data_IF_909861702377
#
_entry.id   IF_909861702377
#
_cell.length_a   1.000
_cell.length_b   1.000
_cell.length_c   1.000
_cell.angle_alpha   90.00
_cell.angle_beta   90.00
_cell.angle_gamma   90.00
#
_symmetry.space_group_name_H-M   'P 1'
#
loop_
_entity.id
_entity.type
_entity.pdbx_description
1 polymer ?
#
# COMPACT_ATOMS: atom_id res chain seq x y z
N UNK A 1 -7.41 -17.58 -4.04
CA UNK A 1 -9.08 -18.58 -4.49
C UNK A 1 -8.94 -19.83 -3.20
N UNK A 2 -8.24 -20.05 -3.07
CA UNK A 2 -8.50 -21.55 -1.39
C UNK A 2 -9.63 -20.97 -0.63
N UNK A 3 -9.56 -19.52 -0.19
CA UNK A 3 -10.16 -19.40 1.41
C UNK A 3 -11.92 -18.51 1.11
N UNK A 4 -11.67 -17.82 -0.34
CA UNK A 4 -13.26 -17.59 -0.41
C UNK A 4 -13.66 -18.45 -1.00
N UNK A 5 -13.41 -19.60 -1.33
CA UNK A 5 -14.58 -20.83 -2.03
C UNK A 5 -14.51 -22.10 -0.90
N UNK A 6 -13.41 -21.94 0.32
CA UNK A 6 -13.99 -22.99 1.68
C UNK A 6 -15.03 -21.82 1.86
N UNK A 7 -15.02 -20.68 2.36
CA UNK A 7 -16.15 -19.58 3.26
C UNK A 7 -16.83 -19.62 2.09
N UNK A 8 -17.53 -19.59 0.71
CA UNK A 8 -18.79 -20.16 0.18
C UNK A 8 -19.14 -21.87 0.16
N UNK A 9 -18.45 -22.19 0.72
CA UNK A 9 -18.74 -23.70 0.22
C UNK A 9 -19.21 -24.14 2.09
N UNK A 10 -18.81 -23.51 3.08
CA UNK A 10 -18.81 -23.81 4.23
C UNK A 10 -18.15 -25.55 4.68
N UNK A 11 -16.77 -25.49 3.89
CA UNK A 11 -15.87 -26.63 4.00
C UNK A 11 -14.23 -25.78 3.99
N UNK A 12 -13.71 -26.58 4.75
CA UNK A 12 -11.97 -26.69 5.06
C UNK A 12 -11.00 -27.39 3.90
N UNK A 13 -11.21 -26.98 2.51
CA UNK A 13 -10.38 -27.74 1.63
C UNK A 13 -8.76 -27.25 2.14
N UNK A 14 -7.77 -28.49 1.96
CA UNK A 14 -6.53 -28.16 2.08
C UNK A 14 -5.95 -27.92 1.19
N UNK A 15 -4.24 -26.64 0.99
CA UNK A 15 -3.32 -26.45 0.20
C UNK A 15 -3.33 -27.13 -1.27
N UNK A 16 -2.98 -28.33 -0.54
CA UNK A 16 -2.44 -29.61 -1.55
C UNK A 16 -3.43 -30.08 -2.60
N UNK A 17 -4.94 -29.91 -2.39
CA UNK A 17 -6.25 -30.26 -2.68
C UNK A 17 -6.20 -29.83 -3.94
N UNK A 18 -6.17 -28.20 -3.55
CA UNK A 18 -6.62 -26.80 -4.08
C UNK A 18 -5.70 -26.75 -5.27
N UNK A 19 -4.36 -27.08 -5.06
CA UNK A 19 -3.61 -27.30 -5.81
C UNK A 19 -3.06 -28.27 -7.18
N UNK A 20 -3.67 -28.95 -6.96
CA UNK A 20 -3.87 -30.39 -7.60
C UNK A 20 -5.39 -29.71 -8.50
N UNK A 21 -6.25 -29.60 -8.05
CA UNK A 21 -7.93 -29.08 -8.38
C UNK A 21 -7.12 -27.59 -9.57
N UNK A 22 -6.72 -26.85 -9.42
CA UNK A 22 -6.04 -25.66 -10.23
C UNK A 22 -5.12 -26.05 -11.51
N UNK A 23 -4.35 -27.29 -11.29
CA UNK A 23 -3.22 -27.90 -11.93
C UNK A 23 -4.42 -28.68 -13.50
N UNK A 24 -5.08 -29.52 -12.70
CA UNK A 24 -6.17 -30.19 -13.70
C UNK A 24 -6.74 -28.83 -14.60
N UNK A 25 -7.52 -27.78 -13.91
CA UNK A 25 -8.33 -26.65 -14.58
C UNK A 25 -7.65 -26.19 -15.34
N UNK A 26 -6.04 -25.99 -15.78
CA UNK A 26 -5.10 -25.38 -16.41
C UNK A 26 -4.74 -23.70 -15.96
N UNK A 27 -5.35 -23.70 -14.58
CA UNK A 27 -5.73 -22.26 -13.47
C UNK A 27 -3.63 -22.29 -12.94
N UNK A 28 -3.11 -21.07 -13.04
CA UNK A 28 -2.36 -20.57 -12.37
C UNK A 28 -1.70 -18.95 -12.26
N UNK A 29 -1.34 -19.54 -10.72
CA UNK A 29 -1.43 -17.95 -10.45
C UNK A 29 -0.15 -16.96 -11.01
N UNK A 30 -0.36 -15.85 -10.90
CA UNK A 30 0.29 -14.85 -12.11
C UNK A 30 1.62 -14.27 -10.94
N UNK A 31 2.69 -14.54 -11.37
CA UNK A 31 4.09 -14.37 -10.51
C UNK A 31 4.51 -13.28 -10.57
N UNK A 32 5.14 -12.54 -9.76
CA UNK A 32 5.86 -11.03 -9.49
C UNK A 32 7.11 -11.59 -10.16
N UNK A 33 7.61 -10.45 -11.48
CA UNK A 33 8.77 -10.00 -11.89
C UNK A 33 9.47 -9.63 -10.91
N UNK A 34 10.56 -9.83 -10.22
CA UNK A 34 11.98 -9.33 -9.14
C UNK A 34 12.14 -8.40 -10.14
N UNK A 35 12.29 -7.32 -9.67
CA UNK A 35 13.05 -5.91 -10.41
C UNK A 35 14.05 -6.10 -9.94
N UNK A 36 15.08 -5.21 -10.82
CA UNK A 36 16.39 -5.22 -10.61
C UNK A 36 16.71 -3.59 -9.64
N UNK A 37 17.09 -3.70 -8.13
CA UNK A 37 17.37 -2.56 -7.51
C UNK A 37 18.33 -1.46 -7.71
N UNK A 38 18.18 -0.33 -8.41
CA UNK A 38 19.43 0.65 -8.88
C UNK A 38 18.91 1.90 -7.17
N UNK A 39 20.65 2.33 -7.04
CA UNK A 39 20.24 3.21 -5.77
C UNK A 39 20.70 4.43 -6.38
N UNK A 40 20.93 5.52 -6.00
CA UNK A 40 21.06 6.76 -6.15
C UNK A 40 20.71 7.68 -4.91
N UNK A 41 21.86 8.38 -4.21
CA UNK A 41 21.21 8.79 -3.17
C UNK A 41 21.55 10.33 -3.11
N UNK A 42 20.37 11.42 -2.65
CA UNK A 42 20.94 12.44 -2.34
C UNK A 42 19.88 12.95 -0.73
N UNK A 43 20.90 13.36 0.22
CA UNK A 43 20.60 14.16 1.29
C UNK A 43 19.93 15.38 1.48
N UNK A 44 19.00 15.70 1.74
CA UNK A 44 18.41 17.01 2.38
C UNK A 44 17.40 16.65 3.43
N UNK A 45 17.37 16.67 4.54
CA UNK A 45 16.27 16.54 6.23
C UNK A 45 15.29 15.61 6.62
N UNK A 46 16.68 14.18 6.60
CA UNK A 46 16.12 13.48 7.42
C UNK A 46 15.75 13.49 8.34
N UNK A 47 14.56 12.60 8.59
CA UNK A 47 14.16 11.63 10.29
C UNK A 47 14.82 10.63 10.59
N UNK A 48 15.05 10.55 11.65
CA UNK A 48 15.43 8.92 12.15
C UNK A 48 14.75 8.11 11.61
N UNK A 49 15.13 6.93 11.87
CA UNK A 49 14.43 5.53 11.17
C UNK A 49 13.30 5.02 12.77
N UNK A 50 12.26 5.48 13.25
CA UNK A 50 12.13 5.21 14.87
C UNK A 50 11.59 3.66 14.69
N UNK A 51 11.10 3.20 13.44
CA UNK A 51 10.52 1.93 13.46
C UNK A 51 11.50 1.04 13.50
N UNK A 52 12.51 0.97 13.04
CA UNK A 52 13.73 -0.22 12.96
C UNK A 52 13.49 -1.63 12.77
N UNK A 53 12.74 -1.56 11.40
CA UNK A 53 11.53 -2.64 10.89
C UNK A 53 10.54 -3.18 12.12
N UNK A 54 9.90 -2.76 12.66
CA UNK A 54 8.99 -3.14 14.00
C UNK A 54 7.66 -2.45 13.24
N UNK A 55 7.41 -3.02 12.07
CA UNK A 55 6.31 -3.08 11.52
C UNK A 55 4.90 -3.47 12.35
N UNK A 56 4.69 -3.84 13.43
CA UNK A 56 3.67 -4.24 14.54
C UNK A 56 3.33 -3.36 14.70
N UNK A 57 2.22 -3.17 14.52
CA UNK A 57 1.01 -2.18 15.66
C UNK A 57 0.01 -3.04 16.60
N UNK A 58 -0.07 -2.55 17.90
CA UNK A 58 -1.46 -2.76 18.74
C UNK A 58 -2.65 -2.51 18.72
N UNK A 59 -2.82 -1.45 17.92
CA UNK A 59 -4.00 -0.90 17.45
C UNK A 59 -3.77 0.12 16.07
N UNK A 60 -4.75 0.41 15.44
CA UNK A 60 -5.53 1.06 14.33
C UNK A 60 -4.77 2.36 14.24
N UNK A 61 -4.51 2.65 13.52
CA UNK A 61 -3.75 4.22 13.57
C UNK A 61 -2.38 4.57 14.38
N UNK A 62 -1.51 3.59 14.66
CA UNK A 62 -0.25 3.99 15.83
C UNK A 62 0.44 4.21 15.00
N UNK A 63 1.00 3.29 13.54
CA UNK A 63 2.12 3.45 12.46
C UNK A 63 1.33 2.64 10.79
N UNK A 64 1.88 4.01 10.24
CA UNK A 64 1.44 4.12 8.90
C UNK A 64 2.85 4.19 7.89
N UNK A 65 2.88 3.33 7.13
CA UNK A 65 3.52 3.31 6.32
C UNK A 65 2.82 4.14 4.25
N UNK A 66 4.27 5.17 4.06
CA UNK A 66 3.68 5.85 2.84
C UNK A 66 4.56 6.02 1.86
N UNK A 67 4.53 6.21 0.33
CA UNK A 67 5.37 5.86 -0.51
C UNK A 67 4.52 6.14 -2.22
N UNK A 68 5.11 6.81 -3.07
CA UNK A 68 4.16 7.06 -4.52
C UNK A 68 5.18 5.82 -5.53
N UNK A 69 3.86 5.00 -6.32
CA UNK A 69 4.46 4.33 -7.29
C UNK A 69 4.48 5.10 -8.80
N UNK A 70 5.26 4.74 -9.57
CA UNK A 70 4.56 5.48 -11.07
C UNK A 70 3.91 4.36 -11.67
N UNK A 71 2.98 4.67 -12.26
CA UNK A 71 1.86 3.98 -13.11
C UNK A 71 1.77 4.04 -14.69
N UNK A 72 2.34 3.08 -15.29
CA UNK A 72 2.66 3.57 -17.09
C UNK A 72 1.32 2.89 -17.42
N UNK A 73 0.97 3.99 -18.62
CA UNK A 73 -0.62 3.79 -19.36
C UNK A 73 -0.45 3.96 -20.63
N UNK A 74 -1.38 3.53 -21.46
CA UNK A 74 -1.34 4.21 -22.97
C UNK A 74 0.27 4.17 -23.23
N UNK A 75 0.18 4.76 -24.47
CA UNK A 75 1.34 4.79 -25.24
C UNK A 75 2.91 5.64 -24.19
N UNK A 76 2.92 4.69 -22.98
CA UNK A 76 4.07 4.88 -22.00
C UNK A 76 3.44 6.64 -21.00
N UNK A 77 2.60 7.14 -21.52
CA UNK A 77 2.44 8.33 -20.10
C UNK A 77 1.79 8.04 -19.03
N UNK A 78 2.43 8.41 -18.01
CA UNK A 78 2.62 8.70 -16.41
C UNK A 78 1.67 9.24 -15.71
N UNK A 79 0.68 7.94 -14.68
CA UNK A 79 0.77 8.18 -13.39
C UNK A 79 1.63 8.40 -12.81
N UNK A 80 0.78 8.96 -11.21
CA UNK A 80 1.55 8.49 -9.85
C UNK A 80 0.47 8.42 -8.86
N UNK A 81 0.53 7.32 -8.27
CA UNK A 81 -0.10 7.17 -7.15
C UNK A 81 0.96 7.36 -5.62
N UNK A 82 0.00 7.69 -4.92
CA UNK A 82 0.60 7.98 -3.37
C UNK A 82 -0.32 7.19 -2.72
N UNK A 83 0.11 6.36 -1.56
CA UNK A 83 -1.23 6.34 -0.47
C UNK A 83 -0.11 5.70 0.64
N UNK A 84 -1.29 6.13 1.66
CA UNK A 84 -1.08 5.56 3.06
C UNK A 84 -1.52 3.64 3.74
N UNK A 85 -0.70 3.02 3.97
CA UNK A 85 -0.92 2.06 4.48
C UNK A 85 -1.48 1.70 6.21
N UNK A 86 -2.25 1.75 7.05
CA UNK A 86 -1.89 0.92 8.40
C UNK A 86 -1.30 -0.27 8.48
N UNK A 87 -0.35 -0.28 9.48
CA UNK A 87 0.51 -1.46 9.84
C UNK A 87 -0.08 -2.51 10.49
N UNK A 88 -1.59 -2.01 11.17
CA UNK A 88 -2.05 -2.47 12.27
C UNK A 88 -2.75 -3.80 11.06
N UNK A 89 -3.75 -3.49 10.68
CA UNK A 89 -4.69 -4.26 9.38
C UNK A 89 -4.12 -4.38 8.12
N UNK A 90 -3.38 -3.57 7.55
CA UNK A 90 -2.85 -3.46 5.71
C UNK A 90 -3.36 -2.68 5.58
N UNK A 91 -4.78 -1.86 5.91
CA UNK A 91 -5.71 -1.50 5.23
C UNK A 91 -5.22 -0.47 4.56
N UNK A 92 -4.96 0.32 3.44
CA UNK A 92 -5.20 1.58 3.03
C UNK A 92 -6.51 2.73 3.68
N UNK A 93 -5.20 3.52 3.84
CA UNK A 93 -6.18 4.44 4.50
C UNK A 93 -6.34 5.90 3.89
N UNK A 94 -5.54 6.69 3.17
CA UNK A 94 -5.46 7.26 2.26
C UNK A 94 -5.09 6.73 0.64
N UNK A 95 -5.03 7.73 -0.27
CA UNK A 95 -4.09 7.42 -1.50
C UNK A 95 -5.04 8.71 -2.52
N UNK A 96 -4.30 8.76 -3.53
CA UNK A 96 -3.98 10.22 -4.44
C UNK A 96 -3.56 9.61 -5.64
N UNK A 97 -3.88 10.17 -6.62
CA UNK A 97 -3.96 9.58 -8.13
C UNK A 97 -3.46 11.12 -8.58
N UNK A 98 -2.33 11.53 -9.44
CA UNK A 98 -2.05 12.34 -9.99
C UNK A 98 -1.03 12.03 -10.89
N UNK A 99 -1.06 13.37 -11.88
CA UNK A 99 -0.53 13.49 -12.91
C UNK A 99 1.56 13.80 -13.33
N UNK A 100 1.80 13.98 -12.26
CA UNK A 100 3.01 14.20 -11.63
C UNK A 100 3.63 13.66 -10.55
N UNK A 101 4.46 13.42 -9.95
CA UNK A 101 5.20 12.92 -8.91
C UNK A 101 6.01 14.32 -8.07
N UNK A 102 4.80 14.86 -7.53
CA UNK A 102 5.49 16.12 -6.89
C UNK A 102 4.69 16.22 -5.16
N UNK A 103 5.24 17.44 -5.00
CA UNK A 103 5.12 17.36 -3.08
C UNK A 103 3.44 17.66 -3.08
N UNK A 104 2.52 18.17 -3.78
CA UNK A 104 1.31 18.13 -3.55
C UNK A 104 0.67 16.59 -3.54
N UNK A 105 0.84 15.86 -4.52
CA UNK A 105 0.37 14.38 -4.26
C UNK A 105 0.51 13.77 -3.42
N UNK A 106 1.89 14.23 -2.55
CA UNK A 106 2.08 13.35 -1.00
C UNK A 106 1.13 14.40 0.04
N UNK A 107 0.99 15.53 -0.12
CA UNK A 107 0.44 15.97 0.88
C UNK A 107 -1.07 16.16 1.04
N UNK A 108 -1.66 15.78 -0.02
CA UNK A 108 -3.27 15.60 -0.75
C UNK A 108 -3.63 14.33 -0.27
N UNK A 109 -2.58 13.21 -0.17
CA UNK A 109 -2.63 11.54 0.45
C UNK A 109 -2.59 11.82 2.22
N UNK A 110 -1.96 12.77 2.61
CA UNK A 110 -1.73 12.76 4.33
C UNK A 110 -2.98 13.60 4.61
N UNK A 111 -3.46 14.95 4.16
CA UNK A 111 -4.87 15.64 4.47
C UNK A 111 -5.75 14.96 4.12
N UNK A 112 -6.11 14.25 3.03
CA UNK A 112 -7.24 13.07 3.30
C UNK A 112 -7.24 11.78 4.72
N UNK A 113 -6.22 11.74 4.52
CA UNK A 113 -5.87 10.66 5.87
C UNK A 113 -6.33 11.05 6.95
N UNK A 114 -5.56 12.08 7.41
CA UNK A 114 -5.70 13.16 8.71
C UNK A 114 -7.28 13.23 8.91
N UNK A 115 -7.58 14.10 7.66
CA UNK A 115 -9.62 14.60 7.76
C UNK A 115 -10.42 13.26 8.00
N UNK A 116 -9.59 12.08 7.59
CA UNK A 116 -10.56 10.78 7.74
C UNK A 116 -10.30 10.34 9.32
N UNK A 117 -9.17 10.42 9.60
CA UNK A 117 -8.56 10.00 11.13
C UNK A 117 -8.65 11.08 12.31
N UNK A 118 -9.36 12.69 12.66
CA UNK A 118 -8.91 13.53 13.07
C UNK A 118 -7.93 13.33 14.41
N UNK A 119 -8.41 12.14 15.26
CA UNK A 119 -7.97 11.88 15.99
C UNK A 119 -6.52 11.06 16.39
N UNK A 120 -6.22 10.82 15.19
CA UNK A 120 -4.81 9.72 15.01
C UNK A 120 -3.68 10.98 15.16
N UNK A 121 -2.62 10.19 15.65
CA UNK A 121 -1.08 10.65 15.66
C UNK A 121 -0.80 9.66 15.48
N UNK A 122 -0.02 9.21 14.18
CA UNK A 122 0.57 7.92 13.71
C UNK A 122 1.84 8.29 13.97
N UNK A 123 2.91 7.29 13.82
CA UNK A 123 4.20 7.40 13.03
C UNK A 123 4.45 7.23 11.73
N UNK A 124 4.79 7.70 10.98
CA UNK A 124 4.11 7.84 9.37
C UNK A 124 5.84 7.53 8.89
N UNK A 125 6.21 6.20 8.46
CA UNK A 125 6.85 5.52 8.04
C UNK A 125 7.48 6.15 6.27
N UNK A 126 8.12 6.35 6.01
CA UNK A 126 8.31 7.15 4.68
C UNK A 126 9.91 6.49 3.91
N UNK A 127 9.71 6.42 2.85
CA UNK A 127 11.21 6.70 2.09
C UNK A 127 12.12 8.24 2.63
N UNK A 128 13.10 8.43 1.60
CA UNK A 128 13.94 9.42 1.63
C UNK A 128 13.44 10.27 0.30
N UNK A 129 12.33 10.37 -0.43
CA UNK A 129 11.75 10.92 -1.45
C UNK A 129 11.85 12.14 -0.95
N UNK A 130 11.86 13.16 -1.80
CA UNK A 130 11.96 14.43 -1.76
C UNK A 130 10.88 15.32 -1.36
N UNK A 131 9.60 14.70 -1.65
CA UNK A 131 8.30 14.63 -0.94
C UNK A 131 8.63 15.13 0.50
N UNK A 132 8.86 13.82 0.97
CA UNK A 132 9.22 13.94 2.53
C UNK A 132 10.38 14.52 3.15
N UNK A 133 11.20 15.09 2.40
CA UNK A 133 12.61 15.82 3.21
C UNK A 133 11.75 17.44 3.09
N UNK A 134 10.49 17.85 2.15
CA UNK A 134 10.43 19.19 2.19
C UNK A 134 9.81 19.65 3.26
N UNK A 135 10.00 21.33 3.48
CA UNK A 135 9.33 22.13 4.55
C UNK A 135 7.91 21.76 4.48
N UNK A 136 7.18 21.57 3.53
CA UNK A 136 5.60 21.26 3.38
C UNK A 136 5.55 19.94 4.31
N UNK A 137 6.32 18.72 4.09
CA UNK A 137 6.12 17.62 5.08
C UNK A 137 6.14 18.22 6.42
N UNK A 138 7.15 18.80 6.35
CA UNK A 138 7.42 19.24 8.53
C UNK A 138 6.48 19.91 8.70
N UNK A 139 5.35 20.96 7.83
CA UNK A 139 4.88 21.61 8.12
C UNK A 139 3.05 20.99 8.83
N UNK A 140 3.23 19.83 8.04
CA UNK A 140 2.13 18.93 7.92
C UNK A 140 2.72 18.23 9.19
N UNK A 141 3.26 17.78 9.34
CA UNK A 141 3.46 16.99 10.38
C UNK A 141 3.27 17.48 11.82
N UNK A 142 3.54 18.80 11.81
CA UNK A 142 3.30 19.53 13.22
C UNK A 142 1.83 20.12 13.22
N UNK A 143 1.21 20.94 11.85
CA UNK A 143 -0.17 20.54 12.18
C UNK A 143 -1.38 19.26 12.77
N UNK A 144 -0.55 17.99 12.00
CA UNK A 144 -1.31 17.31 12.96
C UNK A 144 -0.86 16.19 13.42
N UNK A 145 0.04 16.69 14.62
CA UNK A 145 0.94 16.07 15.30
C UNK A 145 1.14 14.69 15.20
N UNK A 146 1.85 14.48 13.50
CA UNK A 146 2.21 13.05 13.57
C UNK A 146 3.76 13.00 13.22
N UNK A 147 3.92 12.14 13.64
CA UNK A 147 5.80 11.90 13.81
C UNK A 147 5.90 10.94 12.43
N UNK A 148 7.48 12.06 12.47
CA UNK A 148 7.91 11.39 11.20
C UNK A 148 8.85 10.42 11.46
N UNK A 149 9.18 9.06 10.55
CA UNK A 149 10.33 7.84 10.57
C UNK A 149 10.28 7.62 8.65
N UNK A 150 11.78 7.71 8.73
CA UNK A 150 12.52 7.83 7.42
C UNK A 150 13.35 6.33 7.39
N UNK A 151 13.32 5.69 6.25
CA UNK A 151 13.69 4.52 6.11
C UNK A 151 15.14 4.98 5.89
N UNK A 152 16.10 4.15 5.94
CA UNK A 152 17.71 4.37 5.82
C UNK A 152 18.27 4.45 4.81
N UNK A 153 19.67 5.15 4.51
CA UNK A 153 19.65 4.96 3.00
C UNK A 153 19.89 3.70 2.01
N UNK A 154 19.31 3.43 0.88
CA UNK A 154 19.64 1.69 0.29
C UNK A 154 19.04 1.11 1.05
N UNK A 155 18.24 1.05 1.91
CA UNK A 155 17.39 0.22 2.38
C UNK A 155 15.60 0.35 2.15
N UNK A 156 15.65 -0.57 1.38
CA UNK A 156 14.08 -0.31 0.42
C UNK A 156 13.42 -1.68 1.35
N UNK A 157 13.95 -2.25 2.50
CA UNK A 157 13.32 -3.35 3.31
C UNK A 157 12.55 -2.19 4.49
N UNK A 158 12.78 -1.21 4.71
CA UNK A 158 12.72 -0.22 5.93
C UNK A 158 11.34 0.23 5.39
N UNK A 159 10.47 0.28 4.16
CA UNK A 159 9.54 0.45 3.92
C UNK A 159 8.29 -1.09 3.29
N UNK A 160 8.78 -1.82 3.87
CA UNK A 160 7.93 -2.78 3.13
C UNK A 160 6.65 -3.23 2.77
N UNK A 161 5.80 -2.40 3.72
CA UNK A 161 4.08 -2.56 4.10
C UNK A 161 3.85 -2.00 2.92
N UNK A 162 4.03 -0.99 2.16
CA UNK A 162 3.08 -0.34 1.23
C UNK A 162 3.89 -0.64 0.29
N UNK A 163 4.87 -1.42 -0.29
CA UNK A 163 5.80 -1.71 -1.16
C UNK A 163 5.17 -3.59 -1.55
N UNK A 164 5.18 -4.03 -0.44
CA UNK A 164 4.01 -5.27 -0.25
C UNK A 164 2.84 -4.78 -1.00
N UNK A 165 2.12 -3.67 -0.69
CA UNK A 165 0.73 -3.44 -1.38
C UNK A 165 0.71 -2.87 -2.73
N UNK A 166 1.79 -2.01 -3.26
CA UNK A 166 2.22 -2.14 -4.86
C UNK A 166 2.49 -3.13 -5.12
N UNK A 167 3.05 -4.17 -4.99
CA UNK A 167 2.99 -5.51 -6.07
C UNK A 167 2.31 -6.43 -5.82
N UNK A 168 0.99 -6.35 -4.90
CA UNK A 168 0.11 -6.85 -4.79
C UNK A 168 -1.07 -6.06 -6.03
N UNK A 169 -1.29 -4.88 -5.96
CA UNK A 169 -2.30 -4.25 -6.74
C UNK A 169 -1.56 -4.06 -8.68
N UNK A 170 -0.04 -4.03 -8.58
CA UNK A 170 0.26 -4.16 -9.75
C UNK A 170 0.17 -5.40 -10.52
N UNK A 171 0.35 -6.42 -9.54
CA UNK A 171 -0.02 -8.02 -10.37
C UNK A 171 -1.32 -8.20 -10.31
N UNK A 172 -2.48 -8.15 -9.34
CA UNK A 172 -3.87 -8.25 -9.29
C UNK A 172 -4.68 -7.43 -10.44
N UNK A 173 -4.28 -6.42 -10.42
CA UNK A 173 -5.43 -5.45 -11.15
C UNK A 173 -4.49 -4.71 -12.30
N UNK A 174 -3.53 -3.94 -11.96
CA UNK A 174 -2.75 -2.71 -12.92
C UNK A 174 -2.19 -3.63 -14.57
N UNK A 175 -1.44 -4.84 -14.40
CA UNK A 175 -0.44 -5.13 -15.46
C UNK A 175 -1.56 -6.53 -16.23
N UNK A 176 -2.76 -7.13 -15.72
CA UNK A 176 -3.66 -7.72 -16.34
C UNK A 176 -4.35 -6.80 -16.90
N UNK A 177 -4.93 -5.82 -17.45
CA UNK A 177 -5.50 -4.66 -18.09
C UNK A 177 -4.74 -3.97 -18.80
N UNK A 178 -5.51 -3.30 -19.99
CA UNK A 178 -5.26 -2.49 -20.77
C UNK A 178 -5.61 -1.06 -20.24
N UNK A 179 -4.56 0.08 -20.10
CA UNK A 179 -5.49 1.19 -19.46
C UNK A 179 -4.91 2.02 -20.31
N UNK A 180 -5.61 2.75 -21.17
CA UNK A 180 -5.31 3.96 -22.21
C UNK A 180 -5.34 5.28 -21.80
N UNK A 181 -6.48 5.35 -20.66
CA UNK A 181 -6.45 7.03 -20.32
C UNK A 181 -5.76 7.23 -18.50
N UNK A 182 -6.01 8.48 -18.64
CA UNK A 182 -5.63 9.03 -17.02
C UNK A 182 -6.89 8.21 -15.54
N UNK A 183 -7.55 8.88 -16.60
CA UNK A 183 -9.18 8.49 -15.93
C UNK A 183 -9.37 6.80 -15.73
N UNK A 184 -9.72 5.97 -16.52
CA UNK A 184 -8.96 4.43 -16.44
C UNK A 184 -7.95 3.95 -15.43
N UNK A 185 -7.17 4.55 -15.27
CA UNK A 185 -6.31 4.70 -14.54
C UNK A 185 -6.56 4.95 -12.91
N UNK A 186 -7.11 6.30 -12.90
CA UNK A 186 -8.29 6.66 -11.54
C UNK A 186 -9.14 5.82 -11.40
N UNK A 187 -10.24 5.31 -12.50
CA UNK A 187 -10.98 4.43 -12.13
C UNK A 187 -10.27 2.90 -11.61
N UNK A 188 -9.67 2.87 -12.22
CA UNK A 188 -8.57 1.29 -11.47
C UNK A 188 -8.15 1.37 -10.25
N UNK A 189 -7.83 2.57 -9.94
CA UNK A 189 -7.18 2.29 -8.43
C UNK A 189 -8.01 2.21 -7.37
N UNK A 190 -9.20 3.13 -7.85
CA UNK A 190 -10.22 3.72 -6.76
C UNK A 190 -10.81 1.64 -6.62
N UNK A 191 -11.40 1.22 -7.75
CA UNK A 191 -11.94 -0.01 -7.63
C UNK A 191 -11.06 -1.00 -6.66
N UNK A 192 -9.88 -1.17 -7.18
CA UNK A 192 -8.76 -1.83 -6.29
C UNK A 192 -8.98 -1.83 -5.11
N UNK A 193 -8.16 -0.68 -4.80
CA UNK A 193 -8.43 0.02 -3.35
C UNK A 193 -9.80 -0.41 -2.50
N UNK A 194 -10.76 0.14 -2.69
CA UNK A 194 -12.03 -0.38 -2.39
C UNK A 194 -11.88 -2.16 -2.26
N UNK A 195 -11.83 -3.22 -3.63
CA UNK A 195 -11.77 -4.23 -3.24
C UNK A 195 -10.64 -4.59 -2.22
N UNK A 196 -9.80 -4.52 -2.15
CA UNK A 196 -8.82 -4.55 -1.67
C UNK A 196 -8.77 -4.50 0.25
N UNK A 197 -9.63 -3.38 0.31
CA UNK A 197 -9.88 -3.20 1.86
C UNK A 197 -11.15 -4.00 1.99
N UNK A 198 -11.87 -4.33 1.51
CA UNK A 198 -12.79 -4.59 1.83
C UNK A 198 -13.19 -6.32 1.69
N UNK A 199 -12.81 -6.49 0.45
CA UNK A 199 -13.05 -7.89 0.14
C UNK A 199 -12.17 -9.04 0.12
N UNK A 200 -11.05 -8.34 -0.33
CA UNK A 200 -9.77 -9.15 -0.85
C UNK A 200 -9.56 -9.95 0.42
N UNK A 201 -8.75 -11.30 0.76
CA UNK A 201 -8.70 -11.77 2.11
C UNK A 201 -7.18 -11.98 2.07
N UNK A 202 -6.39 -11.68 3.18
CA UNK A 202 -5.03 -11.51 3.34
C UNK A 202 -4.39 -12.55 5.00
N UNK A 203 -3.70 -13.84 4.63
CA UNK A 203 -3.42 -14.76 5.42
C UNK A 203 -3.10 -14.69 6.51
N UNK A 204 -2.41 -12.95 6.62
CA UNK A 204 -2.21 -13.06 7.71
C UNK A 204 -2.69 -12.10 8.49
N UNK A 205 -4.03 -11.94 8.31
CA UNK A 205 -5.23 -11.38 9.08
C UNK A 205 -6.09 -12.62 8.97
N UNK A 206 -5.48 -13.72 9.38
CA UNK A 206 -6.68 -15.10 9.70
C UNK A 206 -7.80 -15.20 9.10
N UNK A 207 -6.72 -14.62 7.25
CA UNK A 207 -7.82 -14.60 6.03
C UNK A 207 -9.41 -13.43 6.10
N UNK A 208 -8.92 -12.97 6.87
CA UNK A 208 -10.26 -11.61 6.99
C UNK A 208 -9.71 -10.33 5.81
N UNK A 209 -10.64 -9.75 5.47
CA UNK A 209 -9.80 -8.28 4.73
C UNK A 209 -9.43 -8.03 5.55
N UNK A 210 -8.84 -6.31 5.11
CA UNK A 210 -8.46 -4.94 6.31
C UNK A 210 -9.42 -4.42 6.58
N UNK A 211 -10.86 -4.33 6.58
CA UNK A 211 -11.76 -3.69 7.14
C UNK A 211 -12.30 -4.35 7.79
N UNK A 212 -12.91 -6.00 7.53
CA UNK A 212 -13.14 -7.12 8.19
C UNK A 212 -11.96 -7.12 9.74
N UNK A 213 -10.74 -7.75 9.30
CA UNK A 213 -10.06 -7.53 10.29
C UNK A 213 -10.29 -6.49 11.76
N UNK A 214 -10.48 -5.19 11.35
CA UNK A 214 -10.28 -3.71 11.57
C UNK A 214 -11.58 -3.83 12.87
N UNK A 215 -13.07 -4.51 11.89
CA UNK A 215 -14.04 -4.55 12.93
C UNK A 215 -13.90 -5.04 14.15
N UNK A 216 -13.25 -6.72 13.36
CA UNK A 216 -12.84 -7.67 14.86
C UNK A 216 -11.81 -7.48 16.03
N UNK A 217 -11.20 -6.61 15.56
CA UNK A 217 -9.90 -6.53 16.80
C UNK A 217 -9.51 -5.32 17.10
N UNK A 218 -10.39 -4.32 16.49
CA UNK A 218 -10.06 -3.00 17.01
C UNK A 218 -11.07 -2.55 17.98
#
# INVERSE_FOLDING_TARGET
>A
MRTPLNRKLKKSYNKKRFYRLMKALGIRSIIRKKRPSYLKVFEIHTAENLLKRNFSATAPNQKWSTDVTELRYGNGRKAYLSAIIDMYDNSIVSYFVGPSNNNMLVMETIHRAMKKNPKACPIIQSDRGYQYTSHEYKRLSEKYHFTKSMSRAGRCLDNQPIERFWGTYKAESFYIKKLDSYEAVCNDVSRYIRYYNNYRYVESLNNYSPNEYRKLTA
#
